data_IF_033944851225
#
_entry.id   IF_033944851225
#
_cell.length_a   1.000
_cell.length_b   1.000
_cell.length_c   1.000
_cell.angle_alpha   90.00
_cell.angle_beta   90.00
_cell.angle_gamma   90.00
#
_symmetry.space_group_name_H-M   'P 1'
#
loop_
_entity.id
_entity.type
_entity.pdbx_description
1 polymer ?
#
# COMPACT_ATOMS: atom_id res chain seq x y z
N UNK A 1 -9.70 4.35 0.45
CA UNK A 1 -9.44 3.05 1.22
C UNK A 1 -10.60 2.33 0.55
N UNK A 2 -9.89 1.46 0.00
CA UNK A 2 -10.83 0.76 -0.93
C UNK A 2 -10.99 -0.96 -0.21
N UNK A 3 -9.74 -1.46 0.70
CA UNK A 3 -9.95 -2.25 1.74
C UNK A 3 -9.82 -1.95 3.09
N UNK A 4 -9.78 -2.63 3.94
CA UNK A 4 -9.62 -3.07 5.19
C UNK A 4 -9.88 -4.14 5.42
N UNK A 5 -8.39 -5.29 6.47
CA UNK A 5 -8.30 -6.44 6.61
C UNK A 5 -8.27 -6.48 7.82
N UNK A 6 -8.97 -7.51 8.78
CA UNK A 6 -8.45 -7.58 10.50
C UNK A 6 -8.08 -9.22 10.58
N UNK A 7 -6.52 -9.39 10.89
CA UNK A 7 -6.13 -10.72 11.15
C UNK A 7 -5.40 -9.82 12.61
N UNK A 8 -5.41 -10.85 13.83
CA UNK A 8 -5.04 -11.08 14.87
C UNK A 8 -4.94 -9.81 15.97
N UNK A 9 -5.71 -8.63 15.69
CA UNK A 9 -6.24 -7.72 15.96
C UNK A 9 -4.90 -6.72 15.35
N UNK A 10 -4.55 -7.04 14.49
CA UNK A 10 -3.12 -5.97 13.51
C UNK A 10 -4.84 -5.60 12.26
N UNK A 11 -4.40 -4.26 11.68
CA UNK A 11 -4.87 -3.85 10.14
C UNK A 11 -4.24 -4.10 9.41
N UNK A 12 -4.46 -3.87 8.34
CA UNK A 12 -4.11 -4.29 7.15
C UNK A 12 -5.18 -2.97 5.80
N UNK A 13 -4.52 -1.99 5.82
CA UNK A 13 -5.10 -0.72 5.25
C UNK A 13 -4.90 -1.02 3.67
N UNK A 14 -5.63 -1.13 2.59
CA UNK A 14 -5.30 -1.22 1.35
C UNK A 14 -5.79 -0.18 0.71
N UNK A 15 -5.07 0.24 0.08
CA UNK A 15 -5.28 1.45 -1.32
C UNK A 15 -5.37 0.82 -2.57
N UNK A 16 -6.49 0.64 -3.60
CA UNK A 16 -5.95 0.28 -5.10
C UNK A 16 -6.19 1.63 -5.87
N UNK A 17 -5.11 1.33 -7.01
CA UNK A 17 -4.93 2.63 -8.23
C UNK A 17 -4.69 1.67 -9.76
N UNK A 18 -5.49 2.21 -10.36
CA UNK A 18 -5.55 2.23 -11.87
C UNK A 18 -5.04 3.03 -12.66
N UNK A 19 -4.28 4.25 -12.12
CA UNK A 19 -4.10 5.12 -12.35
C UNK A 19 -2.57 5.23 -13.27
N UNK A 20 -2.39 5.92 -14.51
CA UNK A 20 -1.09 5.87 -14.76
C UNK A 20 -0.13 7.43 -14.48
N UNK A 21 0.53 6.67 -13.67
CA UNK A 21 1.33 8.32 -12.44
C UNK A 21 2.37 9.14 -13.83
N UNK A 22 2.60 7.97 -14.55
CA UNK A 22 3.77 9.02 -15.26
C UNK A 22 2.91 10.19 -16.22
N UNK A 23 1.48 10.12 -16.60
CA UNK A 23 0.75 10.84 -17.10
C UNK A 23 0.15 12.31 -15.98
N UNK A 24 0.33 12.14 -14.60
CA UNK A 24 -0.37 12.57 -13.79
C UNK A 24 0.84 12.91 -12.35
N UNK A 25 1.71 13.39 -13.03
CA UNK A 25 2.91 13.82 -11.83
C UNK A 25 2.26 14.53 -10.34
N UNK A 26 3.00 14.14 -9.26
CA UNK A 26 2.74 14.29 -7.49
C UNK A 26 1.34 13.62 -7.31
N UNK A 27 0.43 12.97 -8.17
CA UNK A 27 -0.22 12.27 -7.80
C UNK A 27 -0.49 10.99 -6.73
N UNK A 28 0.72 10.87 -7.21
CA UNK A 28 1.74 9.54 -6.18
C UNK A 28 1.81 9.92 -4.78
N UNK A 29 2.60 11.24 -4.91
CA UNK A 29 2.94 11.61 -2.79
C UNK A 29 1.50 11.81 -2.67
N UNK A 30 1.50 12.55 -3.05
CA UNK A 30 -0.60 12.72 -2.23
C UNK A 30 -1.27 11.47 -1.96
N UNK A 31 -1.40 10.41 -2.42
CA UNK A 31 -1.71 9.00 -2.58
C UNK A 31 -0.85 8.58 -1.21
N UNK A 32 0.22 8.48 -1.75
CA UNK A 32 1.23 7.82 0.44
C UNK A 32 0.97 8.85 0.98
N UNK A 33 0.83 10.12 1.40
CA UNK A 33 0.32 10.90 2.60
C UNK A 33 -0.66 10.52 3.16
N UNK A 34 -1.66 10.49 1.98
CA UNK A 34 -3.27 10.17 2.37
C UNK A 34 -2.65 8.98 2.60
N UNK A 35 -2.02 7.77 2.51
CA UNK A 35 -2.66 6.26 3.05
C UNK A 35 -1.29 6.16 4.38
N UNK A 36 -0.35 7.10 4.63
CA UNK A 36 0.29 7.00 5.47
C UNK A 36 -0.58 7.64 6.58
N UNK A 37 -1.46 9.19 6.66
CA UNK A 37 -1.69 9.55 7.55
C UNK A 37 -2.99 8.94 8.49
N UNK A 38 -3.64 8.60 7.10
CA UNK A 38 -5.31 7.52 7.84
C UNK A 38 -4.34 6.05 8.34
N UNK A 39 -3.29 5.57 7.72
CA UNK A 39 -3.35 4.63 8.19
C UNK A 39 -2.72 4.44 9.28
N UNK A 40 -1.83 5.24 9.81
CA UNK A 40 -1.21 5.97 11.29
C UNK A 40 -2.06 5.90 12.09
N UNK A 41 -3.22 7.10 11.93
CA UNK A 41 -4.68 7.27 12.94
C UNK A 41 -5.72 5.62 12.75
N UNK A 42 -5.21 5.43 11.70
CA UNK A 42 -6.65 4.43 12.14
C UNK A 42 -6.18 2.86 12.66
N UNK A 43 -5.19 2.45 12.14
CA UNK A 43 -4.61 0.84 12.20
C UNK A 43 -3.58 0.86 13.66
N UNK A 44 -2.88 1.84 14.39
CA UNK A 44 -1.92 1.74 15.20
C UNK A 44 -0.72 1.77 14.89
N UNK A 45 0.05 1.17 15.91
CA UNK A 45 1.60 0.88 15.03
C UNK A 45 1.43 -0.38 15.17
N UNK A 46 0.75 -1.36 15.18
CA UNK A 46 0.97 -2.52 14.81
C UNK A 46 0.10 -2.81 12.89
N UNK A 47 -0.20 -1.93 12.97
CA UNK A 47 -0.72 -1.75 11.33
C UNK A 47 -0.03 -1.59 10.01
N UNK A 48 -0.26 -2.25 8.89
CA UNK A 48 0.27 -2.48 7.95
C UNK A 48 -0.28 -1.65 6.76
N UNK A 49 0.42 -1.15 6.13
CA UNK A 49 -0.50 -0.17 5.10
C UNK A 49 0.22 -0.69 3.68
N UNK A 50 -1.11 -0.77 2.11
CA UNK A 50 -0.43 -1.68 1.07
C UNK A 50 -1.11 -0.49 -0.09
N UNK A 51 -0.05 -0.22 -0.57
CA UNK A 51 -0.82 0.23 -1.96
C UNK A 51 -0.83 -0.80 -3.52
N UNK A 52 -2.00 -1.13 -3.76
CA UNK A 52 -1.72 -1.86 -5.08
C UNK A 52 -2.38 -1.12 -6.00
N UNK A 53 -1.27 -1.31 -6.84
CA UNK A 53 -1.09 -0.67 -8.28
C UNK A 53 -1.10 -1.30 -9.64
N UNK A 54 -1.86 -0.75 -10.69
CA UNK A 54 -1.95 -1.38 -11.80
C UNK A 54 -0.84 -1.42 -12.54
N UNK A 55 -0.08 0.07 -12.45
CA UNK A 55 1.15 0.32 -12.99
C UNK A 55 2.23 0.67 -11.65
N UNK A 56 3.49 0.19 -12.43
CA UNK A 56 4.77 0.70 -11.85
C UNK A 56 4.12 2.30 -11.23
N UNK A 57 4.77 2.80 -9.84
CA UNK A 57 5.46 3.94 -9.39
C UNK A 57 6.54 4.08 -9.92
N UNK A 58 6.87 5.61 -9.96
CA UNK A 58 8.52 6.15 -10.36
C UNK A 58 9.02 5.94 -8.87
N UNK A 59 10.33 5.86 -9.46
CA UNK A 59 11.27 5.55 -8.19
C UNK A 59 11.21 6.53 -7.34
N UNK A 60 11.22 7.92 -7.38
CA UNK A 60 10.97 8.81 -6.08
C UNK A 60 9.93 8.14 -5.18
N UNK A 61 8.85 7.74 -5.65
CA UNK A 61 7.33 7.59 -5.54
C UNK A 61 7.65 6.02 -4.33
N UNK A 62 8.60 4.89 -4.99
CA UNK A 62 9.18 4.08 -4.37
C UNK A 62 9.22 4.34 -3.41
N UNK A 63 10.23 5.19 -2.88
CA UNK A 63 11.34 5.33 -2.23
C UNK A 63 10.58 5.72 -0.87
N UNK A 64 9.89 6.84 -1.95
CA UNK A 64 8.63 7.85 -0.18
C UNK A 64 7.85 6.47 0.37
N UNK A 65 7.43 5.42 -0.61
CA UNK A 65 6.80 4.77 0.04
C UNK A 65 7.29 3.91 1.13
N UNK A 66 8.41 3.67 0.63
CA UNK A 66 9.63 2.97 1.55
C UNK A 66 9.31 3.21 3.08
N UNK A 67 10.12 4.68 2.62
CA UNK A 67 10.01 5.63 4.48
C UNK A 67 9.13 5.48 4.77
N UNK A 68 7.79 5.54 4.24
CA UNK A 68 6.34 5.23 5.17
C UNK A 68 5.97 3.94 5.76
N UNK A 69 6.55 3.21 5.61
CA UNK A 69 6.44 1.58 5.38
C UNK A 69 5.12 1.19 5.15
N UNK A 70 5.05 1.80 3.29
CA UNK A 70 3.63 0.92 2.93
C UNK A 70 4.43 0.53 2.06
N UNK A 71 3.95 -0.90 1.79
CA UNK A 71 4.14 -1.56 0.81
C UNK A 71 3.63 -1.63 -0.50
N UNK A 72 4.69 -1.73 -1.79
CA UNK A 72 4.01 -1.09 -2.94
C UNK A 72 3.83 -2.52 -3.91
N UNK A 73 2.58 -3.05 -4.07
CA UNK A 73 2.60 -4.36 -5.09
C UNK A 73 2.27 -3.80 -6.06
N UNK A 74 2.41 -3.96 -7.40
CA UNK A 74 2.32 -3.35 -8.40
C UNK A 74 2.59 -4.10 -9.81
N UNK A 75 2.16 -3.94 -11.15
CA UNK A 75 1.40 -4.65 -12.35
C UNK A 75 1.90 -6.48 -11.99
N UNK A 76 3.10 -6.51 -13.10
CA UNK A 76 2.98 -8.35 -12.93
C UNK A 76 3.44 -8.61 -11.27
N UNK A 77 3.88 -7.99 -10.34
CA UNK A 77 3.63 -9.01 -9.05
C UNK A 77 2.29 -9.05 -8.16
N UNK A 78 1.03 -8.09 -9.01
CA UNK A 78 -0.21 -8.62 -8.67
C UNK A 78 -0.99 -9.71 -8.75
N UNK A 79 -0.48 -10.90 -9.56
CA UNK A 79 -0.43 -12.17 -9.64
C UNK A 79 -0.37 -12.90 -8.45
N UNK A 80 0.85 -12.76 -7.41
CA UNK A 80 0.97 -12.97 -6.51
C UNK A 80 0.54 -12.76 -5.07
N UNK A 81 -0.26 -11.77 -5.67
CA UNK A 81 -1.41 -10.94 -4.34
C UNK A 81 -1.66 -11.92 -3.04
N UNK A 82 -2.51 -13.02 -3.49
CA UNK A 82 -2.79 -14.41 -3.08
C UNK A 82 -1.77 -14.97 -1.67
N UNK A 83 -0.53 -14.67 -2.34
CA UNK A 83 0.96 -14.99 -1.37
C UNK A 83 1.48 -14.41 -0.72
N UNK A 84 1.06 -13.26 -0.80
CA UNK A 84 1.41 -11.60 -0.12
C UNK A 84 0.41 -11.68 0.97
N UNK A 85 -0.65 -12.21 0.93
CA UNK A 85 -1.84 -11.47 1.50
C UNK A 85 -1.50 -12.85 3.01
N UNK A 86 -1.11 -14.06 2.58
CA UNK A 86 -0.99 -15.33 3.18
C UNK A 86 0.72 -14.66 3.87
N UNK A 87 1.04 -14.40 3.54
CA UNK A 87 2.77 -14.04 3.68
C UNK A 87 2.60 -13.11 5.24
N UNK A 88 0.96 -11.86 4.98
CA UNK A 88 1.11 -10.62 6.03
C UNK A 88 0.51 -11.76 6.67
N UNK A 89 -0.29 -12.94 7.05
CA UNK A 89 -1.48 -13.07 7.75
C UNK A 89 -0.65 -14.14 8.71
N UNK A 90 0.49 -14.64 8.43
CA UNK A 90 1.67 -15.51 8.59
C UNK A 90 2.80 -14.26 9.95
N UNK A 91 2.68 -13.34 9.43
CA UNK A 91 3.68 -12.49 10.20
C UNK A 91 2.96 -12.38 11.68
N UNK A 92 3.49 -12.99 13.03
CA UNK A 92 2.79 -13.05 14.51
C UNK A 92 4.22 -12.62 15.22
#
# INVERSE_FOLDING_TARGET
MDCIVAHHNQLLFIECKTINFQKQKGKDTDILYKLESLGHRAAGLYGHKWLISARKLDDQALKRAKEYKIDVIYGADLKNLKDKVITWMGKV
#
